data_IF_351169366289
#
_entry.id   IF_351169366289
#
_cell.length_a   1.000
_cell.length_b   1.000
_cell.length_c   1.000
_cell.angle_alpha   90.00
_cell.angle_beta   90.00
_cell.angle_gamma   90.00
#
_symmetry.space_group_name_H-M   'P 1'
#
loop_
_entity.id
_entity.type
_entity.pdbx_description
1 polymer ?
#
# COMPACT_ATOMS: atom_id res chain seq x y z
N UNK A 1 -2.13 -13.79 -6.61
CA UNK A 1 -3.18 -12.85 -6.25
C UNK A 1 -3.60 -11.95 -7.02
N UNK A 2 -4.90 -12.10 -7.16
CA UNK A 2 -5.04 -10.27 -8.02
C UNK A 2 -4.60 -9.03 -7.71
N UNK A 3 -4.29 -8.31 -8.52
CA UNK A 3 -4.01 -6.62 -7.63
C UNK A 3 -5.40 -6.11 -7.49
N UNK A 4 -6.42 -6.52 -7.73
CA UNK A 4 -7.72 -6.42 -7.93
C UNK A 4 -8.56 -6.67 -6.50
N UNK A 5 -7.83 -7.49 -6.10
CA UNK A 5 -8.35 -8.25 -4.51
C UNK A 5 -7.66 -7.69 -3.52
N UNK A 6 -6.38 -7.00 -3.82
CA UNK A 6 -5.35 -6.27 -2.70
C UNK A 6 -6.33 -5.34 -1.74
N UNK A 7 -6.21 -5.74 -0.22
CA UNK A 7 -6.48 -4.95 0.39
C UNK A 7 -5.62 -4.91 1.73
N UNK A 8 -6.02 -3.69 2.74
CA UNK A 8 -5.40 -3.36 3.97
C UNK A 8 -3.74 -3.93 4.17
N UNK A 9 -3.14 -4.35 5.09
CA UNK A 9 -2.23 -4.50 4.94
C UNK A 9 -1.49 -5.30 3.69
N UNK A 10 -2.10 -6.31 3.35
CA UNK A 10 -1.22 -6.92 2.14
C UNK A 10 -1.09 -6.05 0.34
N UNK A 11 -2.15 -5.27 0.79
CA UNK A 11 -2.48 -3.81 0.10
C UNK A 11 -0.78 -2.99 0.09
N UNK A 12 -0.66 -2.59 1.56
CA UNK A 12 0.21 -1.57 2.04
C UNK A 12 1.50 -2.75 1.93
N UNK A 13 1.39 -3.52 2.07
CA UNK A 13 2.75 -4.53 1.29
C UNK A 13 3.09 -4.08 -0.06
N UNK A 14 2.42 -4.45 -0.68
CA UNK A 14 2.76 -4.32 -1.78
C UNK A 14 3.56 -2.78 -2.69
N UNK A 15 2.64 -1.79 -2.20
CA UNK A 15 2.92 -0.58 -2.10
C UNK A 15 4.54 -0.42 -1.79
N UNK A 16 4.40 -0.90 -0.87
CA UNK A 16 6.15 -0.68 0.10
C UNK A 16 7.04 -1.32 -0.85
N UNK A 17 6.52 -2.47 -1.59
CA UNK A 17 7.51 -2.55 -2.52
C UNK A 17 7.78 -1.94 -3.52
N UNK A 18 6.60 -1.50 -4.33
CA UNK A 18 6.40 -0.40 -5.27
C UNK A 18 7.64 0.53 -5.05
N UNK A 19 7.65 1.22 -3.45
CA UNK A 19 8.32 2.24 -3.41
C UNK A 19 9.69 1.71 -2.65
N UNK A 20 10.07 0.97 -2.95
CA UNK A 20 11.36 0.23 -2.15
C UNK A 20 12.19 0.29 -3.94
N UNK A 21 11.67 -0.36 -5.28
CA UNK A 21 11.70 -0.32 -6.05
C UNK A 21 12.06 0.89 -7.16
N UNK A 22 10.80 1.84 -7.30
CA UNK A 22 10.51 2.77 -7.88
C UNK A 22 11.92 3.95 -7.58
N UNK A 23 11.71 4.73 -8.71
CA UNK A 23 13.33 5.53 -8.56
C UNK A 23 12.19 7.11 -7.85
N UNK A 24 13.06 7.77 -6.83
CA UNK A 24 12.59 8.69 -6.11
C UNK A 24 11.38 7.88 -5.06
N UNK A 25 11.06 6.60 -5.20
CA UNK A 25 10.22 6.10 -3.76
C UNK A 25 11.03 6.18 -2.36
N UNK A 26 10.24 6.85 -1.16
CA UNK A 26 10.45 7.26 0.18
C UNK A 26 11.14 6.02 0.90
N UNK A 27 10.66 4.48 0.42
CA UNK A 27 11.59 3.43 0.77
C UNK A 27 12.25 2.95 0.20
N UNK A 28 13.27 3.64 -0.81
CA UNK A 28 14.05 3.25 -1.59
C UNK A 28 15.60 2.81 -0.84
N UNK A 29 15.70 1.84 -1.07
CA UNK A 29 17.26 1.22 -0.50
C UNK A 29 16.39 1.03 0.50
N UNK A 30 15.24 0.56 1.39
CA UNK A 30 15.04 -0.01 2.61
C UNK A 30 14.53 -1.45 2.38
N UNK A 31 14.89 -2.48 3.54
CA UNK A 31 14.41 -3.50 3.61
C UNK A 31 12.78 -4.00 3.78
N UNK A 32 12.03 -5.29 3.74
CA UNK A 32 10.87 -5.56 4.12
C UNK A 32 11.02 -6.67 4.64
N UNK A 33 10.63 -6.96 5.62
CA UNK A 33 10.34 -8.46 6.00
C UNK A 33 9.19 -8.94 7.15
N UNK A 34 8.35 -10.28 6.86
CA UNK A 34 7.88 -10.74 7.60
C UNK A 34 7.77 -11.06 8.60
N UNK A 35 6.96 -10.56 9.55
CA UNK A 35 6.91 -11.15 11.25
C UNK A 35 6.01 -12.30 11.28
N UNK A 36 4.44 -11.98 10.38
CA UNK A 36 3.60 -13.27 10.01
C UNK A 36 3.25 -13.05 8.87
N UNK A 37 1.77 -13.86 8.43
CA UNK A 37 0.97 -13.82 7.47
C UNK A 37 0.60 -11.92 7.00
N UNK A 38 0.80 -11.44 8.30
CA UNK A 38 -0.30 -10.53 8.15
C UNK A 38 0.26 -9.09 8.69
N UNK A 39 1.96 -9.12 9.01
CA UNK A 39 2.47 -7.80 9.54
C UNK A 39 3.78 -7.76 9.20
N UNK A 40 4.88 -7.29 8.58
CA UNK A 40 5.91 -6.86 8.15
C UNK A 40 6.33 -5.43 8.79
N UNK A 41 7.91 -5.26 9.08
CA UNK A 41 8.72 -4.34 8.77
C UNK A 41 9.41 -4.37 7.94
N UNK A 42 9.46 -2.56 7.79
CA UNK A 42 10.32 -1.74 6.99
C UNK A 42 11.57 -1.83 7.77
N UNK A 43 12.58 -1.86 7.82
CA UNK A 43 13.94 -1.74 8.27
C UNK A 43 15.41 -1.00 7.10
N UNK A 44 15.95 -0.42 7.84
CA UNK A 44 16.88 0.28 7.31
C UNK A 44 18.29 -1.35 7.04
N UNK A 45 18.50 -1.33 5.63
CA UNK A 45 19.88 -2.89 5.64
C UNK A 45 21.08 -2.40 6.31
N UNK A 46 21.59 -1.01 6.35
CA UNK A 46 22.62 -0.66 7.07
C UNK A 46 22.87 -0.84 8.40
N UNK A 47 21.75 -0.68 9.38
CA UNK A 47 21.87 -0.93 10.44
C UNK A 47 20.51 -1.89 11.33
N UNK A 48 20.16 -2.15 10.40
CA UNK A 48 18.67 -3.55 11.03
C UNK A 48 17.48 -2.61 11.94
N UNK A 49 17.27 -1.35 11.97
CA UNK A 49 16.92 -0.47 12.59
C UNK A 49 15.22 -0.56 11.52
N UNK A 50 14.13 -1.02 12.68
CA UNK A 50 12.81 -0.60 12.73
C UNK A 50 12.36 0.59 12.07
N UNK A 51 11.87 0.67 11.01
CA UNK A 51 11.29 2.21 10.20
C UNK A 51 10.33 2.48 10.70
N UNK A 52 9.23 1.35 9.81
CA UNK A 52 8.05 1.44 9.81
C UNK A 52 7.38 -0.06 10.01
N UNK A 53 6.39 -0.51 10.11
CA UNK A 53 4.95 -1.74 10.35
C UNK A 53 4.16 -1.49 9.23
N UNK A 54 4.05 -2.44 9.41
CA UNK A 54 2.79 -2.54 8.14
C UNK A 54 1.50 -4.10 8.86
N UNK A 55 0.67 -3.41 9.02
CA UNK A 55 -0.25 -4.03 9.81
C UNK A 55 -2.11 -4.01 9.75
N UNK A 56 -2.66 -4.33 10.24
CA UNK A 56 -3.95 -4.19 10.56
C UNK A 56 -4.84 -3.40 12.02
N UNK A 57 -4.78 -2.26 11.40
CA UNK A 57 -5.21 -1.57 12.58
C UNK A 57 -4.20 -1.06 13.69
N UNK A 58 -3.90 0.34 14.58
CA UNK A 58 -3.44 0.73 15.49
C UNK A 58 -3.34 -0.19 16.57
N UNK A 59 -4.21 -0.69 17.29
CA UNK A 59 -3.66 -1.81 18.32
C UNK A 59 -3.07 -2.76 18.02
N UNK A 60 -3.17 -3.59 17.03
CA UNK A 60 -1.61 -4.65 16.27
C UNK A 60 -0.93 -3.88 16.23
N UNK A 61 -0.49 -2.31 15.45
CA UNK A 61 0.61 -1.47 15.44
C UNK A 61 1.96 -1.62 16.58
N UNK A 62 0.83 -0.95 17.68
CA UNK A 62 1.09 -0.86 19.05
C UNK A 62 1.83 -1.74 19.82
N UNK A 63 1.48 -3.34 19.35
CA UNK A 63 1.21 -4.40 20.18
C UNK A 63 2.69 -5.14 19.29
N UNK A 64 2.79 -4.91 18.12
CA UNK A 64 4.15 -4.99 17.40
C UNK A 64 5.00 -4.04 17.56
N UNK A 65 5.09 -2.84 17.60
CA UNK A 65 6.09 -2.30 18.12
C UNK A 65 6.54 -2.49 18.86
N UNK A 66 6.23 -3.37 20.35
CA UNK A 66 6.57 -3.19 21.64
C UNK A 66 7.23 -4.96 21.08
N UNK A 67 6.63 -5.68 20.37
CA UNK A 67 6.95 -7.11 20.84
C UNK A 67 8.46 -6.97 19.79
N UNK A 68 8.73 -6.46 19.06
CA UNK A 68 9.93 -6.20 18.26
C UNK A 68 11.41 -5.08 18.75
N UNK A 69 10.38 -4.73 20.18
CA UNK A 69 11.69 -3.65 21.06
C UNK A 69 12.15 -2.21 20.39
N UNK A 70 11.11 -2.23 18.94
CA UNK A 70 10.88 -0.89 18.18
C UNK A 70 11.15 0.54 19.22
N UNK A 71 12.08 1.52 18.49
CA UNK A 71 11.95 2.64 19.12
C UNK A 71 10.41 3.83 19.03
N UNK A 72 9.96 4.38 19.62
CA UNK A 72 9.22 5.61 19.92
C UNK A 72 8.51 6.31 18.83
N UNK A 73 10.14 6.13 17.73
CA UNK A 73 9.56 6.67 16.02
C UNK A 73 9.43 5.97 15.38
N UNK A 74 9.07 4.73 15.36
CA UNK A 74 8.54 3.65 14.42
C UNK A 74 7.28 3.96 13.34
N UNK A 75 7.06 4.44 12.38
CA UNK A 75 5.33 3.93 11.81
C UNK A 75 4.79 3.07 11.67
N UNK A 76 3.30 3.68 11.69
CA UNK A 76 2.38 2.65 10.97
C UNK A 76 2.30 2.91 9.52
N UNK A 77 2.90 1.97 8.68
CA UNK A 77 2.83 2.59 7.46
C UNK A 77 1.56 1.84 7.09
N UNK A 78 0.27 2.88 6.32
CA UNK A 78 -0.66 2.18 6.28
C UNK A 78 -1.01 3.44 5.02
N UNK A 79 -0.35 3.22 3.56
CA UNK A 79 -1.02 4.48 2.57
C UNK A 79 -2.44 4.05 1.63
N UNK A 80 -2.82 2.49 2.10
CA UNK A 80 -4.38 2.51 1.49
C UNK A 80 -5.23 3.24 2.84
N UNK A 81 -4.99 3.20 3.86
CA UNK A 81 -5.94 4.04 4.27
C UNK A 81 -5.91 5.20 5.30
N UNK A 82 -4.23 5.73 5.25
CA UNK A 82 -3.70 7.44 6.10
C UNK A 82 -3.48 8.02 5.00
N UNK A 83 -4.18 9.10 5.03
CA UNK A 83 -4.01 10.30 3.69
C UNK A 83 -2.43 10.93 3.88
N UNK A 84 -1.84 10.99 5.34
CA UNK A 84 -0.56 11.51 5.13
C UNK A 84 0.24 10.83 4.64
N UNK A 85 0.21 9.13 4.39
CA UNK A 85 1.28 9.04 3.62
C UNK A 85 0.76 8.80 1.73
N UNK A 86 -0.47 7.93 1.82
CA UNK A 86 -1.55 7.70 0.60
C UNK A 86 -1.06 8.93 -0.31
N UNK A 87 -1.71 10.31 0.08
CA UNK A 87 -0.90 11.45 -0.16
C UNK A 87 -0.46 12.01 -0.98
N UNK A 88 0.55 11.51 -0.23
CA UNK A 88 2.07 12.17 -1.25
C UNK A 88 2.55 11.03 -1.82
N UNK A 89 1.60 10.08 -1.54
CA UNK A 89 2.10 8.59 -3.51
C UNK A 89 1.17 8.41 -4.49
N UNK A 90 -0.14 9.78 -4.20
CA UNK A 90 -1.25 9.56 -5.02
C UNK A 90 -0.35 10.84 -5.62
N UNK A 91 0.13 12.25 -4.50
CA UNK A 91 0.87 13.35 -5.91
C UNK A 91 1.65 13.05 -6.89
N UNK A 92 2.59 12.41 -6.50
CA UNK A 92 3.77 11.99 -7.01
C UNK A 92 3.69 11.09 -8.48
N UNK A 93 2.82 10.57 -7.98
CA UNK A 93 1.77 9.70 -9.25
C UNK A 93 1.45 9.82 -10.31
N UNK A 94 0.93 11.42 -9.82
CA UNK A 94 0.18 12.32 -10.81
C UNK A 94 -1.08 11.79 -11.36
N UNK A 95 -1.98 11.04 -9.83
CA UNK A 95 -3.08 10.77 -9.90
C UNK A 95 -4.41 11.56 -10.69
N UNK A 96 -5.13 10.95 -11.36
CA UNK A 96 -6.43 11.41 -11.31
C UNK A 96 -7.82 10.52 -10.96
N UNK A 97 -8.81 10.73 -10.49
CA UNK A 97 -10.00 9.72 -9.90
C UNK A 97 -11.27 10.64 -10.66
N UNK A 98 -12.34 9.41 -11.14
CA UNK A 98 -13.47 9.32 -11.87
C UNK A 98 -14.34 8.73 -11.14
N UNK A 99 -15.34 8.61 -10.62
CA UNK A 99 -16.71 8.22 -9.85
C UNK A 99 -17.74 7.66 -10.97
N UNK A 100 -17.88 8.34 -12.05
CA UNK A 100 -19.12 8.34 -13.09
C UNK A 100 -18.98 7.24 -14.25
N UNK A 101 -19.79 6.28 -14.08
CA UNK A 101 -20.36 5.84 -15.22
C UNK A 101 -18.73 4.51 -15.50
N UNK A 102 -18.23 4.17 -14.58
CA UNK A 102 -16.65 3.49 -14.53
C UNK A 102 -16.74 2.31 -14.57
N UNK A 103 -17.83 1.28 -13.86
CA UNK A 103 -17.88 0.21 -13.57
C UNK A 103 -19.18 -0.40 -12.89
N UNK A 104 -18.85 -1.94 -12.85
CA UNK A 104 -19.75 -2.64 -11.56
C UNK A 104 -19.97 -1.24 -10.43
N UNK A 105 -20.82 -1.69 -10.34
CA UNK A 105 -21.84 -0.98 -8.94
C UNK A 105 -21.13 -2.24 -7.75
N UNK A 106 -20.65 -1.50 -6.50
CA UNK A 106 -20.51 -2.23 -5.21
C UNK A 106 -21.80 -2.64 -4.97
N UNK A 107 -21.45 -4.05 -3.75
CA UNK A 107 -23.22 -4.50 -2.79
C UNK A 107 -23.83 -3.62 -2.58
N UNK A 108 -23.56 -2.26 -2.43
CA UNK A 108 -24.60 -1.18 -1.94
C UNK A 108 -25.02 -0.22 -3.01
N UNK A 109 -25.04 -0.50 -4.26
CA UNK A 109 -25.22 0.20 -5.38
C UNK A 109 -24.29 1.79 -5.87
N UNK A 110 -22.92 1.77 -5.01
CA UNK A 110 -22.12 3.10 -5.31
C UNK A 110 -21.63 2.43 -6.38
N UNK A 111 -21.03 3.80 -7.39
CA UNK A 111 -20.13 3.69 -8.21
C UNK A 111 -18.80 3.60 -7.74
N UNK A 112 -17.74 2.83 -8.35
CA UNK A 112 -16.77 2.94 -7.56
C UNK A 112 -15.56 3.84 -7.77
N UNK A 113 -14.95 4.13 -7.31
CA UNK A 113 -13.57 5.08 -7.60
C UNK A 113 -12.84 4.01 -8.24
N UNK A 114 -12.42 5.21 -9.51
CA UNK A 114 -10.86 4.69 -10.44
C UNK A 114 -10.08 5.75 -10.62
N UNK A 115 -8.68 5.16 -9.90
CA UNK A 115 -7.48 6.08 -10.04
C UNK A 115 -7.37 5.75 -11.69
N UNK A 116 -6.71 6.73 -12.16
CA UNK A 116 -6.06 7.08 -13.46
C UNK A 116 -4.30 7.48 -13.00
N UNK A 117 -3.28 7.02 -13.27
CA UNK A 117 -2.55 7.17 -13.37
C UNK A 117 -2.11 8.53 -14.59
N UNK A 118 -2.00 9.68 -14.41
CA UNK A 118 -0.94 10.60 -16.06
C UNK A 118 -0.51 10.15 -16.34
N UNK A 119 0.68 9.21 -15.94
CA UNK A 119 1.32 8.84 -16.85
C UNK A 119 2.01 7.28 -16.90
N UNK A 120 0.68 6.94 -16.27
CA UNK A 120 0.44 5.03 -16.18
C UNK A 120 -0.41 4.53 -17.37
N UNK A 121 -0.53 3.31 -17.72
CA UNK A 121 -1.24 2.56 -18.27
C UNK A 121 -2.54 2.41 -17.98
N UNK A 122 -2.38 1.87 -16.74
CA UNK A 122 -3.38 0.77 -16.40
C UNK A 122 -4.41 1.86 -14.86
N UNK A 123 -5.90 1.85 -15.11
CA UNK A 123 -6.47 2.49 -14.06
C UNK A 123 -6.87 1.33 -13.62
N UNK A 124 -6.82 1.68 -12.08
CA UNK A 124 -7.46 0.54 -11.02
C UNK A 124 -8.55 1.35 -10.61
N UNK A 125 -10.08 0.64 -9.51
CA UNK A 125 -10.66 0.70 -8.50
C UNK A 125 -10.86 0.25 -7.54
N UNK A 126 -11.47 1.23 -6.54
CA UNK A 126 -11.53 0.67 -5.39
C UNK A 126 -12.67 1.38 -4.71
N UNK A 127 -12.62 1.00 -3.33
CA UNK A 127 -14.04 1.74 -2.19
C UNK A 127 -13.63 2.77 -1.73
N UNK A 128 -12.39 2.91 -1.84
CA UNK A 128 -11.84 4.74 -1.25
C UNK A 128 -10.79 4.69 -2.54
N UNK A 129 -10.89 6.46 -2.30
CA UNK A 129 -9.72 7.55 -3.38
C UNK A 129 -8.40 6.63 -2.96
N UNK A 130 -7.90 6.24 -1.72
CA UNK A 130 -6.12 5.25 -1.45
C UNK A 130 -6.09 4.06 -1.92
N UNK A 131 -7.50 3.52 -1.69
CA UNK A 131 -7.46 1.96 -2.30
C UNK A 131 -7.30 2.00 -3.83
N UNK A 132 -7.61 2.91 -4.35
CA UNK A 132 -8.00 2.90 -6.02
C UNK A 132 -6.61 3.23 -6.23
N UNK A 133 -6.10 3.84 -6.07
CA UNK A 133 -5.01 4.84 -6.00
C UNK A 133 -3.57 3.83 -5.95
N UNK A 134 -3.59 3.09 -4.55
CA UNK A 134 -2.44 2.22 -4.46
C UNK A 134 -2.88 0.65 -5.08
N UNK A 135 -3.77 0.66 -5.42
CA UNK A 135 -4.27 -0.66 -6.58
C UNK A 135 -3.93 -0.38 -8.14
N UNK A 136 -3.97 0.99 -8.42
CA UNK A 136 -3.25 1.57 -9.87
C UNK A 136 -1.59 1.22 -9.56
N UNK A 137 -1.09 2.13 -8.39
CA UNK A 137 0.18 2.27 -8.74
C UNK A 137 1.14 0.71 -8.27
N UNK A 138 0.31 -0.30 -7.64
CA UNK A 138 1.29 -1.79 -7.76
C UNK A 138 0.71 -2.32 -8.88
N UNK A 139 -0.31 -2.16 -9.47
CA UNK A 139 -0.91 -3.02 -11.01
C UNK A 139 0.25 -2.12 -12.56
N UNK A 140 0.92 -0.95 -12.31
CA UNK A 140 1.14 -0.29 -12.92
C UNK A 140 2.97 -0.60 -13.00
N UNK A 141 2.90 -1.06 -12.04
CA UNK A 141 4.96 -1.79 -11.42
C UNK A 141 4.81 -3.26 -11.66
N UNK A 142 3.67 -3.91 -10.90
CA UNK A 142 3.70 -5.81 -11.41
C UNK A 142 2.78 -6.09 -12.21
N UNK A 143 1.66 -5.26 -12.56
CA UNK A 143 0.74 -6.19 -13.37
C UNK A 143 -0.17 -6.49 -12.80
N UNK A 144 -1.23 -7.08 -13.58
CA UNK A 144 -2.26 -7.76 -12.67
C UNK A 144 -2.37 -8.89 -11.85
N UNK A 145 -1.40 -9.55 -11.68
CA UNK A 145 -1.51 -10.56 -10.81
C UNK A 145 -0.09 -10.41 -9.85
N UNK A 146 0.35 -10.40 -8.51
CA UNK A 146 0.99 -10.13 -7.77
C UNK A 146 1.27 -11.70 -7.12
N UNK A 147 2.43 -11.95 -6.22
CA UNK A 147 2.84 -13.49 -5.60
C UNK A 147 1.65 -13.25 -4.42
N UNK A 148 1.11 -14.21 -4.04
CA UNK A 148 0.24 -14.94 -3.16
C UNK A 148 1.52 -14.81 -1.75
N UNK A 149 1.58 -13.80 -0.67
CA UNK A 149 2.67 -14.18 0.48
C UNK A 149 1.63 -14.31 1.12
N UNK A 150 0.91 -15.21 0.88
CA UNK A 150 -0.15 -16.63 2.12
C UNK A 150 1.63 -17.20 2.63
N UNK A 151 1.85 -17.31 3.73
CA UNK A 151 2.68 -17.44 4.68
C UNK A 151 1.45 -18.62 4.79
#
# INVERSE_FOLDING_TARGET
MKVSELTGALLDYWVARVEMEAEGGRLKDCGIRALDRSRWVIFDPRDNGAMAIICVGFFTFRKTQNEIGADRFVEHYSPSTRWAEGGLIVDRARMNFATIGTGPRDEDGNEPIVAIPIEGRRAAQGPTHLIAAMRAIVLNHFGEEVLDEGL
#
